data_IF_504155626243
#
_entry.id   IF_504155626243
#
_cell.length_a   1.000
_cell.length_b   1.000
_cell.length_c   1.000
_cell.angle_alpha   90.00
_cell.angle_beta   90.00
_cell.angle_gamma   90.00
#
_symmetry.space_group_name_H-M   'P 1'
#
loop_
_entity.id
_entity.type
_entity.pdbx_description
1 polymer ?
#
# COMPACT_ATOMS: atom_id res chain seq x y z
N UNK A 1 -5.89 -2.25 -12.58
CA UNK A 1 -5.31 -0.71 -12.94
C UNK A 1 -4.23 -0.97 -11.84
N UNK A 2 -2.88 -1.45 -12.68
CA UNK A 2 -1.71 -2.38 -12.07
C UNK A 2 -0.74 -1.95 -12.23
N UNK A 3 -0.70 -0.43 -12.32
CA UNK A 3 0.67 0.48 -12.43
C UNK A 3 1.34 1.00 -10.93
N UNK A 4 0.42 1.40 -10.04
CA UNK A 4 1.27 1.75 -8.96
C UNK A 4 0.77 0.50 -7.62
N UNK A 5 0.03 -0.20 -8.05
CA UNK A 5 -0.20 -1.54 -7.17
C UNK A 5 1.67 -2.74 -7.69
N UNK A 6 1.81 -2.54 -9.02
CA UNK A 6 3.04 -3.48 -9.06
C UNK A 6 4.44 -2.75 -8.69
N UNK A 7 4.35 -1.09 -8.49
CA UNK A 7 6.13 -0.68 -7.56
C UNK A 7 6.04 -1.12 -6.45
N UNK A 8 4.54 -1.02 -5.41
CA UNK A 8 4.50 -1.50 -4.30
C UNK A 8 4.86 -2.71 -3.86
N UNK A 9 4.31 -3.67 -4.59
CA UNK A 9 4.84 -4.95 -4.86
C UNK A 9 6.39 -5.19 -5.02
N UNK A 10 6.51 -4.43 -5.90
CA UNK A 10 8.46 -5.04 -6.04
C UNK A 10 8.90 -4.79 -4.93
N UNK A 11 8.50 -3.28 -4.29
CA UNK A 11 9.51 -2.55 -3.52
C UNK A 11 9.41 -3.69 -1.86
N UNK A 12 7.98 -4.15 -1.95
CA UNK A 12 7.95 -4.59 -0.92
C UNK A 12 9.01 -6.03 -0.86
N UNK A 13 8.92 -7.04 -1.94
CA UNK A 13 9.37 -8.17 -2.21
C UNK A 13 11.38 -7.39 -2.28
N UNK A 14 11.73 -6.66 -2.46
CA UNK A 14 13.02 -6.07 -2.25
C UNK A 14 13.24 -5.88 -0.71
N UNK A 15 12.22 -5.33 -0.03
CA UNK A 15 12.67 -5.27 1.74
C UNK A 15 12.46 -6.70 2.18
N UNK A 16 12.25 -7.88 1.18
CA UNK A 16 12.08 -9.06 2.14
C UNK A 16 11.02 -9.63 2.42
N UNK A 17 9.94 -8.54 2.03
CA UNK A 17 8.93 -8.89 2.54
C UNK A 17 7.85 -9.81 1.73
N UNK A 18 7.48 -11.39 2.12
CA UNK A 18 6.94 -12.16 0.95
C UNK A 18 5.14 -11.98 1.22
N UNK A 19 5.17 -12.40 2.78
CA UNK A 19 3.95 -12.30 3.25
C UNK A 19 3.24 -10.91 3.40
N UNK A 20 2.65 -10.61 1.72
CA UNK A 20 1.92 -9.43 2.09
C UNK A 20 -0.29 -9.68 1.63
N UNK A 21 -1.22 -9.09 1.66
CA UNK A 21 -2.11 -9.15 1.51
C UNK A 21 -2.66 -8.42 0.15
N UNK A 22 -3.01 -8.19 -0.66
CA UNK A 22 -3.23 -7.62 -1.90
C UNK A 22 -4.93 -7.84 -2.37
N UNK A 23 -5.58 -6.79 -1.80
CA UNK A 23 -6.93 -7.00 -1.82
C UNK A 23 -7.24 -6.21 -3.04
N UNK A 24 -7.79 -6.54 -4.23
CA UNK A 24 -8.02 -6.09 -5.49
C UNK A 24 -9.90 -5.03 -5.18
N UNK A 25 -9.49 -3.64 -4.81
CA UNK A 25 -10.60 -3.23 -5.28
C UNK A 25 -11.11 -2.47 -5.58
N UNK A 26 -10.93 -2.89 -7.51
CA UNK A 26 -11.48 -2.68 -8.51
C UNK A 26 -12.93 -3.57 -8.96
N UNK A 27 -12.93 -4.39 -8.55
CA UNK A 27 -13.90 -6.01 -8.44
C UNK A 27 -14.69 -5.11 -7.40
N UNK A 28 -14.90 -4.28 -6.27
CA UNK A 28 -15.92 -4.45 -5.43
C UNK A 28 -15.94 -3.07 -5.03
N UNK A 29 -16.83 -2.23 -5.76
CA UNK A 29 -17.15 -0.94 -5.43
C UNK A 29 -17.33 -0.47 -3.73
N UNK A 30 -18.01 -1.25 -3.04
CA UNK A 30 -18.09 -1.32 -1.80
C UNK A 30 -16.92 -1.13 -1.14
N UNK A 31 -15.87 -2.06 -1.28
CA UNK A 31 -14.48 -1.86 -0.82
C UNK A 31 -14.29 -1.09 -1.17
N UNK A 32 -14.03 -0.71 -2.50
CA UNK A 32 -13.33 0.78 -2.92
C UNK A 32 -14.01 1.76 -1.92
N UNK A 33 -15.41 2.09 -1.84
CA UNK A 33 -15.81 3.20 -0.89
C UNK A 33 -15.29 3.35 0.92
N UNK A 34 -15.70 1.85 1.07
CA UNK A 34 -15.36 1.43 2.64
C UNK A 34 -13.96 1.88 2.90
N UNK A 35 -13.05 1.45 2.31
CA UNK A 35 -11.56 1.74 2.08
C UNK A 35 -10.78 3.33 2.41
N UNK A 36 -11.81 3.86 1.48
CA UNK A 36 -11.48 5.16 1.35
C UNK A 36 -11.81 5.97 2.53
N UNK A 37 -12.99 5.62 3.25
CA UNK A 37 -13.76 6.26 4.65
C UNK A 37 -12.93 5.66 5.75
N UNK A 38 -12.54 4.43 5.63
CA UNK A 38 -11.53 4.02 6.80
C UNK A 38 -10.42 4.75 7.03
N UNK A 39 -9.82 4.83 5.87
CA UNK A 39 -8.29 5.36 5.89
C UNK A 39 -8.64 7.17 5.79
N UNK A 40 -9.56 7.65 5.97
CA UNK A 40 -10.11 9.08 5.39
C UNK A 40 -8.79 9.16 4.43
N UNK A 41 -8.69 8.83 3.75
CA UNK A 41 -7.76 8.87 2.27
C UNK A 41 -8.78 8.73 0.64
N UNK A 42 -8.54 9.69 -0.10
CA UNK A 42 -9.46 9.40 -1.32
C UNK A 42 -8.91 8.55 -2.51
N UNK A 43 -7.57 8.48 -2.72
CA UNK A 43 -6.62 7.45 -3.63
C UNK A 43 -6.46 6.36 -3.27
N UNK A 44 -6.04 5.60 -4.21
CA UNK A 44 -5.62 3.96 -4.45
C UNK A 44 -4.56 3.86 -4.86
N UNK A 45 -3.58 3.10 -4.69
CA UNK A 45 -3.30 2.40 -4.10
C UNK A 45 -3.68 2.56 -2.18
N UNK A 46 -3.26 2.06 -1.36
CA UNK A 46 -3.40 2.23 0.52
C UNK A 46 -2.44 0.91 0.82
N UNK A 47 -1.85 1.51 1.07
CA UNK A 47 -0.43 0.18 2.09
C UNK A 47 -0.92 0.72 3.22
N UNK A 48 -1.23 -0.46 4.23
CA UNK A 48 -1.13 -0.77 5.46
C UNK A 48 0.07 -1.34 6.66
N UNK A 49 0.41 -1.43 7.22
CA UNK A 49 2.02 -2.21 7.53
C UNK A 49 1.44 -2.17 9.67
N UNK A 50 1.03 -3.67 9.70
CA UNK A 50 0.76 -3.80 10.90
C UNK A 50 -0.30 -2.97 11.38
N UNK A 51 -1.57 -2.85 10.45
CA UNK A 51 -2.81 -2.41 10.91
C UNK A 51 -2.78 -0.71 10.81
N UNK A 52 -1.21 -0.63 10.81
CA UNK A 52 -1.69 1.25 10.48
C UNK A 52 -1.71 1.59 8.69
N UNK A 53 -2.38 2.71 8.67
CA UNK A 53 -1.84 3.55 7.56
C UNK A 53 -0.76 4.21 7.28
N UNK A 54 -0.06 3.88 6.28
CA UNK A 54 1.22 3.94 6.13
C UNK A 54 1.23 5.45 4.97
N UNK A 55 0.29 5.22 3.67
CA UNK A 55 -0.18 5.92 2.58
C UNK A 55 -0.07 5.23 1.20
N UNK A 56 0.27 6.18 0.24
CA UNK A 56 -0.11 5.55 -0.94
C UNK A 56 1.25 5.32 -1.49
N UNK A 57 1.33 4.78 -3.27
CA UNK A 57 2.50 3.99 -3.80
C UNK A 57 3.62 4.94 -3.63
N UNK A 58 3.30 6.49 -3.60
CA UNK A 58 4.58 7.63 -3.63
C UNK A 58 5.11 7.62 -1.94
N UNK A 59 4.45 7.29 -1.30
CA UNK A 59 4.85 7.63 0.03
C UNK A 59 5.84 6.31 0.53
N UNK A 60 5.25 5.24 0.12
CA UNK A 60 6.23 3.88 -0.04
C UNK A 60 7.49 4.24 -0.88
N UNK A 61 7.11 4.94 -2.28
CA UNK A 61 8.59 5.04 -2.46
C UNK A 61 9.40 5.77 -2.22
N UNK A 62 8.98 6.86 -1.42
CA UNK A 62 10.21 7.90 -0.73
C UNK A 62 10.54 7.46 0.89
N UNK A 63 9.83 6.52 1.46
CA UNK A 63 9.94 5.78 2.51
C UNK A 63 11.03 4.89 2.30
N UNK A 64 10.71 3.74 0.81
CA UNK A 64 11.86 3.19 0.70
C UNK A 64 13.43 3.68 0.08
N UNK A 65 12.94 4.77 -0.48
CA UNK A 65 14.27 5.54 -0.65
C UNK A 65 15.36 6.42 0.80
N UNK A 66 13.97 6.81 1.76
CA UNK A 66 15.03 7.11 2.94
C UNK A 66 15.39 5.91 3.71
N UNK A 67 15.19 4.63 3.58
CA UNK A 67 15.25 3.87 4.49
C UNK A 67 14.07 3.11 5.42
N UNK A 68 13.39 4.55 5.96
CA UNK A 68 11.89 4.25 6.58
C UNK A 68 11.17 3.09 6.91
N UNK A 69 10.95 2.79 5.64
CA UNK A 69 10.86 1.63 5.33
C UNK A 69 11.28 0.34 5.80
N UNK A 70 12.30 0.35 5.77
CA UNK A 70 13.17 -1.21 6.70
C UNK A 70 12.70 -1.18 8.05
N UNK A 71 12.47 -0.01 8.63
CA UNK A 71 12.49 -0.26 10.23
C UNK A 71 10.89 0.11 10.36
N UNK A 72 10.01 -0.11 9.71
CA UNK A 72 8.72 -0.45 10.11
C UNK A 72 8.10 -1.44 9.67
N UNK A 73 8.94 -2.46 8.45
CA UNK A 73 8.63 -3.53 8.35
C UNK A 73 9.08 -4.60 9.05
#
# INVERSE_FOLDING_TARGET
MVFFSANAVKILRQSGVNDFLAVDVLQDPEIRQGIKEYANWPTIPQLYINGEFVGGSDILTEMYQNGELKEIL
#
